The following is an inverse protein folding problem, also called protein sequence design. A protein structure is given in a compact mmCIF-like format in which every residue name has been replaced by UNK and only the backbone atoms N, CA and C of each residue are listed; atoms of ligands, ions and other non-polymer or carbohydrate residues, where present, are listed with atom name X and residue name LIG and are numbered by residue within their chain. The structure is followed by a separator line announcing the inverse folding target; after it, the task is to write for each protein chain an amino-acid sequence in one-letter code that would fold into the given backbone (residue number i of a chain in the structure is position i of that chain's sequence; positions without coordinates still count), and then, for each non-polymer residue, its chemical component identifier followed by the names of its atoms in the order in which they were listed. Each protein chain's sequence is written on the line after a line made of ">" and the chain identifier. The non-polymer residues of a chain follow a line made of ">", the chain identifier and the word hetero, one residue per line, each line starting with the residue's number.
data_IF_210198970322
#
_entry.id   IF_210198970322
#
_cell.length_a   1.000
_cell.length_b   1.000
_cell.length_c   1.000
_cell.angle_alpha   90.00
_cell.angle_beta   90.00
_cell.angle_gamma   90.00
#
_symmetry.space_group_name_H-M   'P 1'
#
loop_
_entity.id
_entity.type
_entity.pdbx_description
1 polymer ?
#
# COMPACT_ATOMS: atom_id res chain seq x y z
N UNK A 1 25.46 20.44 -12.20
CA UNK A 1 23.96 21.33 -11.74
C UNK A 1 22.62 21.26 -12.26
N UNK A 2 23.21 21.62 -13.79
CA UNK A 2 22.31 21.59 -14.89
C UNK A 2 21.26 20.54 -14.97
N UNK A 3 21.97 19.11 -14.98
CA UNK A 3 21.51 17.89 -14.94
C UNK A 3 20.26 17.93 -14.28
N UNK A 4 20.36 18.09 -12.62
CA UNK A 4 19.90 17.78 -11.54
C UNK A 4 18.83 19.22 -11.42
N UNK A 5 18.84 20.21 -12.23
CA UNK A 5 17.49 21.00 -12.59
C UNK A 5 16.51 20.29 -13.27
N UNK A 6 16.79 19.69 -14.48
CA UNK A 6 15.99 19.24 -15.03
C UNK A 6 15.55 17.77 -14.85
N UNK A 7 16.16 16.97 -14.18
CA UNK A 7 15.31 15.77 -13.39
C UNK A 7 13.81 15.80 -12.72
N UNK A 8 13.95 17.38 -12.12
CA UNK A 8 12.93 17.78 -11.26
C UNK A 8 11.72 17.52 -11.86
N UNK A 9 12.05 18.44 -13.10
CA UNK A 9 10.79 18.72 -14.25
C UNK A 9 10.33 17.53 -14.47
N UNK A 10 10.78 16.36 -14.97
CA UNK A 10 10.57 15.13 -15.25
C UNK A 10 10.14 13.79 -14.07
N UNK A 11 10.20 14.27 -12.71
CA UNK A 11 9.79 13.76 -11.42
C UNK A 11 8.08 13.72 -11.39
N UNK A 12 7.28 14.23 -12.16
CA UNK A 12 5.77 14.07 -12.18
C UNK A 12 6.04 13.01 -13.32
N UNK A 13 6.67 12.35 -14.25
CA UNK A 13 6.59 11.66 -15.15
C UNK A 13 6.64 9.96 -14.38
N UNK A 14 6.94 9.99 -12.87
CA UNK A 14 7.50 8.86 -12.52
C UNK A 14 5.99 8.44 -10.98
N UNK A 15 5.75 9.70 -10.28
CA UNK A 15 5.25 9.56 -9.26
C UNK A 15 3.74 9.68 -9.25
N UNK A 16 3.14 10.15 -10.83
CA UNK A 16 1.99 9.76 -11.11
C UNK A 16 1.25 8.62 -11.89
N UNK A 17 2.22 8.29 -13.29
CA UNK A 17 2.26 7.07 -13.06
C UNK A 17 2.38 5.70 -12.02
N UNK A 18 3.14 6.02 -11.30
CA UNK A 18 3.04 4.99 -10.31
C UNK A 18 1.71 4.95 -9.39
N UNK A 19 1.55 6.32 -8.60
CA UNK A 19 -0.09 5.93 -8.17
C UNK A 19 -1.39 5.81 -9.02
N UNK A 20 -1.28 5.53 -10.41
CA UNK A 20 -1.90 5.42 -11.47
C UNK A 20 -1.77 3.77 -11.59
N UNK A 21 -1.13 3.49 -11.38
CA UNK A 21 -0.89 1.95 -11.83
C UNK A 21 -0.73 1.22 -10.68
N UNK A 22 -0.70 1.42 -9.45
CA UNK A 22 -1.00 1.61 -7.98
C UNK A 22 -2.58 0.95 -7.98
N UNK A 23 -3.22 1.85 -8.64
CA UNK A 23 -4.66 1.70 -8.28
C UNK A 23 -5.24 1.34 -9.50
N UNK A 24 -4.59 0.90 -10.43
CA UNK A 24 -4.75 -0.07 -11.84
C UNK A 24 -4.41 -1.45 -10.99
N UNK A 25 -3.54 -1.81 -10.21
CA UNK A 25 -2.94 -2.85 -10.06
C UNK A 25 -4.08 -3.76 -8.57
N UNK A 26 -4.21 -2.96 -7.87
CA UNK A 26 -5.54 -2.86 -6.86
C UNK A 26 -6.21 -3.09 -7.37
N UNK A 27 -7.40 -2.95 -8.52
CA UNK A 27 -8.62 -2.64 -8.76
C UNK A 27 -8.64 -4.37 -9.80
N UNK A 28 -7.03 -4.64 -10.41
CA UNK A 28 -6.94 -5.73 -11.02
C UNK A 28 -6.36 -7.03 -10.85
N UNK A 29 -6.24 -6.57 -9.59
CA UNK A 29 -5.26 -7.92 -8.84
C UNK A 29 -5.96 -9.55 -8.95
N UNK A 30 -5.05 -10.18 -9.16
CA UNK A 30 -5.44 -11.98 -9.22
C UNK A 30 -6.44 -11.97 -7.94
N UNK A 31 -5.91 -11.57 -6.63
CA UNK A 31 -6.76 -12.11 -5.51
C UNK A 31 -7.54 -11.24 -5.68
N UNK A 32 -7.77 -9.92 -5.56
CA UNK A 32 -8.94 -9.15 -5.84
C UNK A 32 -9.73 -9.67 -6.61
N UNK A 33 -9.77 -10.12 -7.77
CA UNK A 33 -10.41 -10.78 -8.74
C UNK A 33 -11.00 -11.95 -8.71
N UNK A 34 -10.38 -13.02 -7.59
CA UNK A 34 -10.52 -14.40 -7.02
C UNK A 34 -11.32 -14.00 -6.04
N UNK A 35 -11.31 -12.86 -5.33
CA UNK A 35 -11.94 -12.67 -4.11
C UNK A 35 -13.52 -12.23 -4.07
N UNK A 36 -13.95 -11.50 -5.11
CA UNK A 36 -14.69 -10.46 -5.54
C UNK A 36 -15.61 -10.68 -6.64
N UNK A 37 -15.23 -11.40 -7.72
CA UNK A 37 -15.72 -12.47 -8.72
C UNK A 37 -16.36 -13.70 -8.05
N UNK A 38 -17.35 -14.46 -8.80
CA UNK A 38 -17.43 -15.67 -7.52
C UNK A 38 -16.27 -16.94 -8.45
N UNK A 39 -14.93 -16.23 -9.15
CA UNK A 39 -13.70 -16.83 -9.56
C UNK A 39 -13.35 -17.90 -8.45
N UNK A 40 -13.19 -17.45 -7.21
CA UNK A 40 -13.24 -18.18 -6.34
C UNK A 40 -13.92 -19.19 -6.05
N UNK A 41 -14.67 -19.47 -6.09
CA UNK A 41 -15.47 -20.46 -6.17
C UNK A 41 -15.52 -21.29 -7.66
N UNK A 42 -15.75 -20.72 -8.35
CA UNK A 42 -15.28 -20.98 -9.70
C UNK A 42 -14.14 -21.57 -10.47
N UNK A 43 -14.05 -22.78 -9.16
CA UNK A 43 -12.76 -24.38 -9.67
C UNK A 43 -13.34 -25.02 -10.89
N UNK A 44 -14.00 -24.73 -11.75
CA UNK A 44 -15.31 -25.72 -12.56
C UNK A 44 -15.42 -25.14 -13.99
N UNK A 45 -14.75 -24.07 -14.80
CA UNK A 45 -15.22 -23.58 -15.77
C UNK A 45 -14.20 -23.15 -16.70
N UNK A 46 -13.65 -23.37 -17.50
CA UNK A 46 -12.55 -23.26 -18.74
C UNK A 46 -13.19 -21.32 -19.31
N UNK A 47 -14.55 -21.45 -19.48
CA UNK A 47 -15.31 -20.32 -20.30
C UNK A 47 -15.14 -19.37 -19.20
N UNK A 48 -15.53 -19.05 -18.19
CA UNK A 48 -15.40 -17.93 -17.44
C UNK A 48 -14.26 -17.42 -17.12
N UNK A 49 -13.25 -18.24 -16.84
CA UNK A 49 -11.79 -17.89 -16.68
C UNK A 49 -11.72 -17.40 -17.87
N UNK A 50 -11.57 -17.23 -18.93
CA UNK A 50 -11.31 -16.81 -20.43
C UNK A 50 -11.40 -15.21 -20.45
N UNK A 51 -13.20 -15.51 -20.35
CA UNK A 51 -14.16 -14.44 -20.13
C UNK A 51 -13.49 -12.79 -19.36
N UNK A 52 -12.74 -12.93 -18.24
CA UNK A 52 -11.99 -12.20 -17.36
C UNK A 52 -10.42 -12.75 -17.20
N UNK A 53 -9.80 -13.18 -18.63
CA UNK A 53 -8.08 -13.21 -18.71
C UNK A 53 -7.70 -12.38 -18.76
N UNK A 54 -8.65 -10.94 -19.37
CA UNK A 54 -7.46 -10.21 -19.91
C UNK A 54 -7.47 -8.70 -18.58
N UNK A 55 -8.49 -8.93 -17.74
CA UNK A 55 -8.04 -8.48 -16.66
C UNK A 55 -6.86 -8.77 -15.55
N UNK A 56 -7.09 -9.93 -15.37
CA UNK A 56 -5.73 -10.68 -15.02
C UNK A 56 -4.38 -10.36 -15.68
N UNK A 57 -4.41 -9.91 -17.23
CA UNK A 57 -3.04 -9.55 -17.73
C UNK A 57 -3.11 -8.23 -17.68
N UNK A 58 -4.14 -6.93 -17.27
CA UNK A 58 -3.88 -5.79 -17.04
C UNK A 58 -3.31 -5.83 -15.47
N UNK A 59 -3.38 -6.47 -14.66
CA UNK A 59 -3.26 -6.21 -13.23
C UNK A 59 -1.85 -6.38 -13.04
N UNK A 60 -1.43 -8.07 -13.90
CA UNK A 60 -0.22 -8.22 -14.05
C UNK A 60 1.16 -7.38 -14.97
N UNK A 61 0.84 -7.17 -15.93
CA UNK A 61 1.18 -5.90 -16.45
C UNK A 61 1.24 -4.30 -15.36
N UNK A 62 0.21 -4.34 -14.57
CA UNK A 62 0.45 -3.22 -13.64
C UNK A 62 1.22 -3.26 -12.72
N UNK A 63 1.71 -4.47 -12.21
CA UNK A 63 2.23 -5.18 -11.16
C UNK A 63 3.58 -5.02 -11.61
N UNK A 64 4.35 -5.61 -12.98
CA UNK A 64 5.38 -5.36 -13.57
C UNK A 64 5.75 -3.68 -13.49
N UNK A 65 4.89 -3.05 -13.85
CA UNK A 65 5.14 -1.56 -14.09
C UNK A 65 5.40 -0.85 -12.89
N UNK A 66 4.56 -1.39 -11.95
CA UNK A 66 5.18 -0.49 -10.42
C UNK A 66 5.86 -1.35 -9.70
N UNK A 67 6.84 -2.47 -10.09
CA UNK A 67 7.95 -2.91 -9.86
C UNK A 67 8.95 -2.03 -10.33
N UNK A 68 9.22 -1.82 -11.91
CA UNK A 68 10.06 -0.82 -12.35
C UNK A 68 10.19 0.29 -11.85
N UNK A 69 8.88 0.95 -11.73
CA UNK A 69 9.22 2.27 -11.08
C UNK A 69 9.33 2.55 -9.54
N UNK A 70 8.75 1.25 -8.85
CA UNK A 70 9.54 1.33 -7.73
C UNK A 70 11.12 1.67 -7.42
N UNK A 71 11.68 1.12 -8.38
CA UNK A 71 13.20 1.40 -8.54
C UNK A 71 13.88 2.85 -9.07
N UNK A 72 13.16 3.10 -10.41
CA UNK A 72 12.77 4.53 -10.57
C UNK A 72 12.73 5.78 -9.48
N UNK A 73 11.47 5.52 -8.83
CA UNK A 73 11.50 6.60 -7.61
C UNK A 73 12.39 6.77 -6.55
N UNK A 74 12.53 6.01 -6.23
CA UNK A 74 13.78 5.37 -5.29
C UNK A 74 15.00 6.08 -5.49
N UNK A 75 15.71 5.95 -7.09
CA UNK A 75 16.91 6.34 -7.40
C UNK A 75 16.60 8.23 -7.75
N UNK A 76 15.24 8.30 -8.21
CA UNK A 76 15.10 9.65 -8.09
C UNK A 76 14.96 10.63 -6.86
N UNK A 77 14.46 9.93 -5.91
CA UNK A 77 14.50 10.55 -4.41
C UNK A 77 16.11 10.64 -3.83
N UNK A 78 16.83 9.40 -4.12
CA UNK A 78 18.34 9.57 -3.65
C UNK A 78 18.93 10.65 -3.95
N UNK A 79 18.61 11.15 -5.56
CA UNK A 79 19.16 11.59 -6.66
C UNK A 79 18.86 13.11 -6.38
N UNK A 80 17.92 13.53 -6.60
CA UNK A 80 17.15 14.69 -7.17
C UNK A 80 16.49 15.57 -5.66
N UNK A 81 15.86 14.79 -4.45
CA UNK A 81 15.06 15.19 -3.30
C UNK A 81 15.83 16.12 -2.60
N UNK A 82 14.72 16.71 -2.13
CA UNK A 82 15.25 17.72 -0.70
C UNK A 82 15.93 17.21 0.02
N UNK A 83 16.31 15.74 0.45
CA UNK A 83 16.51 14.66 1.78
C UNK A 83 17.82 15.00 2.35
N UNK A 84 17.89 14.80 3.47
CA UNK A 84 18.94 14.68 4.78
C UNK A 84 20.19 13.91 3.87
N UNK A 85 21.22 14.07 4.26
CA UNK A 85 22.27 12.97 4.09
C UNK A 85 21.68 11.22 4.66
N UNK A 86 21.42 11.37 5.73
CA UNK A 86 20.98 9.88 6.23
C UNK A 86 19.68 9.65 5.76
N UNK A 87 18.95 9.50 5.20
CA UNK A 87 17.44 9.14 4.49
C UNK A 87 17.95 8.55 3.31
N UNK A 88 19.36 9.14 2.78
CA UNK A 88 19.36 9.58 1.45
C UNK A 88 20.16 7.45 1.09
N UNK A 89 21.07 7.81 2.19
CA UNK A 89 21.73 6.83 2.47
C UNK A 89 21.10 5.29 2.54
N UNK A 90 20.16 6.04 3.19
CA UNK A 90 19.21 4.42 3.81
C UNK A 90 18.11 3.79 2.70
N UNK A 91 17.95 4.89 1.74
CA UNK A 91 17.64 4.57 0.81
C UNK A 91 18.41 3.96 0.01
N UNK A 92 19.52 4.07 -0.29
CA UNK A 92 20.42 3.67 -0.81
C UNK A 92 20.74 2.03 -0.64
N UNK A 93 20.89 1.62 0.85
CA UNK A 93 20.81 0.67 1.33
C UNK A 93 19.74 -0.50 1.27
N UNK A 94 18.39 0.33 1.11
CA UNK A 94 17.23 -0.33 0.54
C UNK A 94 17.21 -0.54 -1.03
N UNK A 95 17.41 0.00 -1.79
CA UNK A 95 17.72 0.08 -3.15
C UNK A 95 18.82 -1.39 -3.39
N UNK A 96 19.63 -1.22 -2.82
CA UNK A 96 21.06 -2.40 -2.76
C UNK A 96 20.13 -3.71 -2.32
N UNK A 97 19.88 -3.81 -1.41
CA UNK A 97 18.94 -5.10 -0.99
C UNK A 97 17.49 -5.13 -1.44
N UNK A 98 16.95 -4.29 -2.17
CA UNK A 98 15.76 -4.98 -2.94
C UNK A 98 16.18 -5.30 -3.99
N UNK A 99 17.30 -4.85 -4.85
CA UNK A 99 17.70 -5.35 -5.92
C UNK A 99 18.67 -6.57 -5.69
N UNK A 100 19.64 -6.86 -4.55
CA UNK A 100 19.78 -8.23 -4.43
C UNK A 100 18.84 -9.15 -4.25
N UNK A 101 18.13 -8.77 -3.12
CA UNK A 101 16.74 -10.05 -3.48
C UNK A 101 16.13 -10.16 -4.10
N UNK A 102 16.02 -9.45 -4.82
CA UNK A 102 14.69 -9.76 -6.34
C UNK A 102 16.31 -10.98 -6.91
N UNK A 103 17.22 -10.23 -7.09
CA UNK A 103 18.33 -11.00 -7.91
C UNK A 103 18.00 -12.63 -7.38
N UNK A 104 18.30 -12.66 -6.06
CA UNK A 104 18.25 -14.10 -5.44
C UNK A 104 17.14 -14.90 -5.60
N UNK A 105 15.94 -14.12 -5.81
CA UNK A 105 14.44 -14.54 -5.97
C UNK A 105 14.53 -15.35 -7.53
N UNK A 106 15.35 -14.28 -8.33
CA UNK A 106 15.29 -15.00 -9.61
C UNK A 106 16.14 -16.35 -9.53
N UNK A 107 17.43 -15.93 -9.18
CA UNK A 107 18.06 -17.50 -9.65
C UNK A 107 17.91 -18.24 -8.66
N UNK A 108 16.85 -18.47 -7.38
CA UNK A 108 16.64 -19.73 -7.13
C UNK A 108 15.29 -19.86 -7.22
N UNK A 109 14.35 -19.07 -7.70
CA UNK A 109 12.69 -19.66 -7.54
C UNK A 109 12.91 -19.58 -9.60
N UNK A 110 13.84 -20.46 -10.20
CA UNK A 110 13.77 -20.56 -11.60
C UNK A 110 13.98 -22.07 -11.31
N UNK A 111 14.11 -22.82 -9.44
CA UNK A 111 14.19 -24.21 -9.45
C UNK A 111 13.22 -24.05 -8.16
N UNK A 112 12.98 -23.28 -7.58
CA UNK A 112 12.08 -23.46 -5.78
C UNK A 112 10.85 -22.25 -6.45
N UNK A 113 9.99 -22.31 -6.31
CA UNK A 113 8.85 -21.51 -6.03
C UNK A 113 8.24 -21.09 -5.07
N UNK A 114 8.87 -21.72 -3.96
CA UNK A 114 8.62 -21.77 -2.13
C UNK A 114 10.20 -20.56 -1.40
N UNK A 115 11.21 -20.49 -2.37
CA UNK A 115 12.17 -19.75 -1.83
C UNK A 115 11.77 -18.58 -1.05
N UNK A 116 11.94 -18.66 0.47
CA UNK A 116 11.97 -17.22 0.86
C UNK A 116 13.02 -16.85 1.30
N UNK A 117 13.38 -15.39 1.41
CA UNK A 117 14.68 -15.21 2.04
C UNK A 117 14.70 -15.35 3.48
N UNK A 118 16.27 -15.36 4.04
CA UNK A 118 16.16 -16.23 5.33
C UNK A 118 15.57 -14.72 6.41
N UNK A 119 15.12 -15.31 7.53
CA UNK A 119 14.34 -14.79 8.30
C UNK A 119 14.93 -13.31 9.12
N UNK A 120 16.35 -13.50 9.23
CA UNK A 120 17.10 -12.16 10.06
C UNK A 120 17.26 -11.30 8.67
N UNK A 121 17.58 -11.57 7.16
CA UNK A 121 17.37 -10.54 6.45
C UNK A 121 16.11 -10.09 6.12
N UNK A 122 14.95 -10.40 6.29
CA UNK A 122 13.80 -9.89 6.23
C UNK A 122 13.11 -8.89 7.41
N UNK A 123 13.60 -9.40 8.64
CA UNK A 123 13.68 -8.36 10.15
C UNK A 123 14.47 -7.19 9.73
N UNK A 124 15.62 -7.53 9.31
CA UNK A 124 16.88 -5.84 9.24
C UNK A 124 16.00 -5.18 7.70
N UNK A 125 15.65 -5.89 6.83
CA UNK A 125 15.15 -4.79 5.65
C UNK A 125 14.07 -4.23 5.92
N UNK A 126 12.78 -5.36 6.90
CA UNK A 126 11.44 -4.46 7.36
C UNK A 126 11.83 -3.36 8.57
N UNK A 127 12.76 -3.44 9.29
CA UNK A 127 13.34 -1.92 10.14
C UNK A 127 13.96 -1.10 9.36
N UNK A 128 14.61 -1.34 8.67
CA UNK A 128 15.43 -0.27 7.42
C UNK A 128 14.26 0.46 6.83
N UNK A 129 13.60 0.33 6.03
CA UNK A 129 12.15 0.44 5.78
C UNK A 129 11.22 1.08 6.58
N UNK A 130 10.95 1.32 8.17
CA UNK A 130 10.31 1.77 9.17
C UNK A 130 11.16 2.89 9.81
N UNK A 131 12.27 2.50 9.69
CA UNK A 131 13.33 3.69 9.98
C UNK A 131 13.52 4.86 9.05
N UNK A 132 14.04 4.46 7.79
CA UNK A 132 13.66 5.47 6.40
C UNK A 132 12.51 6.12 6.57
N UNK A 133 11.61 5.53 6.17
CA UNK A 133 9.89 6.18 6.45
C UNK A 133 9.91 6.97 7.59
N UNK A 134 10.29 6.83 8.51
CA UNK A 134 9.82 7.67 10.03
C UNK A 134 11.43 9.34 9.30
N UNK A 135 12.11 8.91 8.95
CA UNK A 135 13.00 9.79 8.85
C UNK A 135 13.29 10.65 7.82
N UNK A 136 12.45 10.22 6.71
CA UNK A 136 11.67 10.82 5.11
C UNK A 136 10.69 11.55 6.18
N UNK A 137 9.63 11.13 6.65
CA UNK A 137 8.51 12.08 6.89
C UNK A 137 9.02 13.31 8.15
N UNK A 138 10.18 13.03 8.55
CA UNK A 138 10.77 14.19 9.48
C UNK A 138 11.43 15.18 8.99
N UNK A 139 11.90 14.58 7.63
CA UNK A 139 12.69 15.59 6.63
C UNK A 139 11.62 16.54 6.16
N UNK A 140 10.21 15.46 5.36
CA UNK A 140 9.36 16.36 4.22
C UNK A 140 8.58 17.72 5.71
N UNK A 141 8.60 17.45 6.97
CA UNK A 141 7.71 17.94 8.27
C UNK A 141 6.50 18.15 7.83
N UNK A 142 5.95 16.28 7.71
CA UNK A 142 4.34 16.17 7.61
C UNK A 142 4.36 15.51 8.24
N UNK A 143 3.97 15.98 9.83
CA UNK A 143 3.43 15.49 10.61
C UNK A 143 2.23 14.20 10.51
N UNK A 144 1.68 14.46 9.72
CA UNK A 144 0.56 13.99 9.56
C UNK A 144 0.66 12.70 8.85
N UNK A 145 1.48 12.32 8.34
CA UNK A 145 2.08 11.30 7.52
C UNK A 145 2.72 10.20 9.03
N UNK A 146 2.74 10.71 9.70
CA UNK A 146 3.00 9.50 10.76
C UNK A 146 2.21 8.88 11.44
N UNK A 147 1.12 9.15 11.38
CA UNK A 147 -0.12 8.98 11.63
C UNK A 147 -0.81 7.90 10.22
N UNK A 148 -0.59 8.46 9.25
CA UNK A 148 -1.26 7.75 8.42
C UNK A 148 -0.42 6.13 7.39
N UNK A 149 0.80 6.29 8.24
CA UNK A 149 2.00 4.65 8.27
C UNK A 149 1.63 3.79 9.32
N UNK A 150 0.68 4.89 10.27
CA UNK A 150 0.44 3.75 11.66
C UNK A 150 0.09 1.72 10.80
N UNK A 151 -1.27 1.73 10.23
CA UNK A 151 -1.79 0.57 10.10
C UNK A 151 -0.26 -0.13 9.68
N UNK A 152 0.26 0.37 8.39
CA UNK A 152 2.15 -0.40 7.49
C UNK A 152 2.80 -0.92 8.78
N UNK A 153 2.58 0.30 10.15
CA UNK A 153 3.73 -0.56 11.14
C UNK A 153 3.01 -1.83 11.72
N UNK A 154 1.74 -1.26 11.72
CA UNK A 154 0.85 -2.63 13.09
C UNK A 154 1.19 -4.67 11.92
N UNK A 155 0.95 -3.57 9.97
CA UNK A 155 1.05 -5.04 9.45
C UNK A 155 2.80 -5.55 8.95
N UNK A 156 3.62 -4.63 9.21
CA UNK A 156 4.87 -4.82 9.79
C UNK A 156 5.31 -5.64 11.01
N UNK A 157 4.64 -5.50 11.59
CA UNK A 157 4.64 -5.69 13.36
C UNK A 157 4.31 -6.87 13.41
N UNK A 158 2.98 -6.99 12.85
CA UNK A 158 2.40 -8.98 12.34
C UNK A 158 3.46 -9.71 12.06
N UNK A 159 4.28 -9.55 10.65
CA UNK A 159 5.66 -10.58 10.50
C UNK A 159 6.37 -10.50 11.11
N UNK A 160 6.83 -9.30 11.64
CA UNK A 160 7.90 -9.44 13.13
C UNK A 160 7.52 -10.44 13.91
N UNK A 161 6.16 -10.73 14.36
CA UNK A 161 5.93 -11.46 15.35
C UNK A 161 6.49 -12.83 15.07
N UNK A 162 5.33 -13.08 13.90
CA UNK A 162 5.15 -15.03 13.10
C UNK A 162 6.89 -15.08 12.84
N UNK A 163 7.85 -13.68 12.24
CA UNK A 163 9.32 -14.28 11.97
C UNK A 163 10.31 -14.58 13.60
N UNK A 164 9.65 -13.83 14.41
CA UNK A 164 10.51 -14.14 15.69
C UNK A 164 9.92 -15.44 16.40
N UNK A 165 8.78 -15.65 16.00
CA UNK A 165 8.18 -17.16 16.59
C UNK A 165 8.68 -18.29 15.67
N UNK A 166 9.30 -18.31 14.44
CA UNK A 166 9.76 -19.02 13.85
C UNK A 166 11.40 -18.83 13.60
N UNK A 167 12.09 -17.88 14.24
CA UNK A 167 13.10 -18.02 14.68
C UNK A 167 13.87 -18.39 15.97
N UNK A 168 13.17 -18.32 16.86
CA UNK A 168 13.15 -18.70 17.86
C UNK A 168 12.58 -19.81 19.10
N UNK A 169 11.49 -20.16 18.34
CA UNK A 169 10.45 -21.24 18.54
C UNK A 169 9.85 -20.69 19.88
N UNK A 170 9.69 -19.51 20.22
CA UNK A 170 8.99 -18.75 21.59
C UNK A 170 8.38 -18.07 20.80
N UNK A 171 6.65 -19.12 21.63
CA UNK A 171 5.19 -18.78 21.09
C UNK A 171 4.73 -17.04 21.94
N UNK A 172 5.16 -16.76 22.61
CA UNK A 172 5.00 -15.39 23.30
C UNK A 172 5.22 -14.52 22.08
N UNK A 173 6.36 -14.42 20.97
CA UNK A 173 6.13 -13.84 20.04
C UNK A 173 5.29 -13.68 19.40
N UNK A 174 4.42 -14.71 19.50
CA UNK A 174 2.80 -14.91 18.34
C UNK A 174 1.97 -13.75 19.46
N UNK A 175 1.98 -13.40 20.70
CA UNK A 175 1.46 -12.29 20.58
C UNK A 175 1.34 -10.92 20.14
N UNK A 176 2.53 -10.82 19.42
CA UNK A 176 2.78 -9.39 18.45
C UNK A 176 2.03 -9.24 17.38
N UNK A 177 1.82 -10.93 16.58
CA UNK A 177 1.28 -11.15 15.42
C UNK A 177 -0.25 -10.85 15.87
N UNK A 178 -0.81 -11.81 16.67
CA UNK A 178 -2.15 -11.14 17.45
C UNK A 178 -2.58 -10.21 17.78
N UNK A 179 -2.00 -9.37 18.14
CA UNK A 179 -2.53 -8.11 18.61
C UNK A 179 -2.38 -6.88 17.60
N UNK A 180 -1.74 -7.30 16.58
CA UNK A 180 -1.02 -6.23 15.37
C UNK A 180 -2.43 -6.40 14.37
N UNK A 181 -2.34 -7.82 14.10
CA UNK A 181 -4.02 -8.48 13.05
C UNK A 181 -5.03 -7.61 13.77
N UNK A 182 -5.23 -7.69 15.42
CA UNK A 182 -6.79 -7.29 15.55
C UNK A 182 -6.70 -5.62 16.03
N UNK A 183 -5.48 -5.01 16.03
CA UNK A 183 -5.60 -3.77 15.78
C UNK A 183 -5.54 -2.84 14.54
N UNK A 184 -5.21 -4.01 13.42
CA UNK A 184 -5.03 -2.84 12.54
C UNK A 184 -6.25 -2.57 11.67
N UNK A 185 -7.36 -3.34 11.27
CA UNK A 185 -8.98 -2.21 11.15
C UNK A 185 -8.97 -1.44 12.02
N UNK A 186 -8.97 -0.97 13.03
CA UNK A 186 -9.04 -0.40 14.23
C UNK A 186 -8.09 1.24 14.00
N UNK A 187 -6.96 0.80 13.53
CA UNK A 187 -6.08 1.60 12.65
C UNK A 187 -6.49 2.96 11.71
N UNK A 188 -7.00 1.83 10.97
CA UNK A 188 -6.84 2.38 9.32
C UNK A 188 -8.43 3.31 9.42
N UNK A 189 -9.84 2.26 10.60
CA UNK A 189 -10.49 3.41 10.85
C UNK A 189 -10.53 4.82 11.11
N UNK A 190 -9.23 4.79 12.44
CA UNK A 190 -9.11 6.09 13.31
C UNK A 190 -8.08 7.01 12.02
N UNK A 191 -7.11 6.36 12.04
CA UNK A 191 -6.57 6.80 10.79
C UNK A 191 -6.79 7.79 9.78
N UNK A 192 -7.69 7.07 8.91
CA UNK A 192 -8.47 7.70 8.08
C UNK A 192 -9.36 8.92 8.41
N UNK A 193 -10.30 8.79 9.50
CA UNK A 193 -11.26 9.89 10.25
C UNK A 193 -10.19 10.28 10.66
N UNK A 194 -9.05 10.90 11.20
CA UNK A 194 -8.34 11.58 11.52
C UNK A 194 -7.55 12.62 10.23
N UNK A 195 -7.47 11.38 9.52
CA UNK A 195 -6.96 12.34 8.09
C UNK A 195 -7.88 13.35 7.66
N UNK A 196 -9.11 13.07 7.63
CA UNK A 196 -10.08 13.67 7.00
C UNK A 196 -10.67 14.38 7.88
N UNK A 197 -10.97 14.33 8.98
CA UNK A 197 -10.81 15.23 9.67
C UNK A 197 -9.96 16.56 10.03
N UNK A 198 -8.98 16.26 9.79
CA UNK A 198 -7.53 17.52 10.01
C UNK A 198 -7.51 18.17 7.86
N UNK A 199 -7.84 17.68 7.37
CA UNK A 199 -7.88 18.10 5.70
C UNK A 199 -9.41 18.48 5.27
N UNK A 200 -10.15 18.21 5.51
CA UNK A 200 -11.43 18.88 5.22
C UNK A 200 -11.60 20.75 5.03
N UNK A 201 -11.49 20.74 6.37
CA UNK A 201 -11.04 22.31 6.61
C UNK A 201 -10.18 23.49 5.38
N UNK A 202 -9.47 22.63 4.70
CA UNK A 202 -8.51 23.12 3.87
C UNK A 202 -8.56 22.79 2.60
N UNK A 203 -10.43 22.08 2.26
CA UNK A 203 -10.19 21.82 0.49
C UNK A 203 -11.43 21.93 0.36
N UNK A 204 -11.71 22.19 -0.62
CA UNK A 204 -13.41 22.71 -1.59
C UNK A 204 -14.26 21.29 -0.95
N UNK A 205 -15.24 21.81 -0.50
CA UNK A 205 -16.52 20.74 -0.19
C UNK A 205 -16.71 19.77 -1.23
N UNK A 206 -16.58 20.59 -2.61
CA UNK A 206 -16.94 19.72 -3.69
C UNK A 206 -16.48 18.13 -3.24
N UNK A 207 -15.31 18.08 -2.82
CA UNK A 207 -14.26 17.01 -2.39
C UNK A 207 -14.58 16.07 -0.98
N UNK A 208 -15.63 16.74 -0.55
CA UNK A 208 -16.02 16.02 1.00
C UNK A 208 -17.96 15.72 0.29
N UNK A 209 -18.34 16.87 -0.55
CA UNK A 209 -20.01 15.69 -1.08
C UNK A 209 -19.87 14.70 -2.18
N UNK A 210 -18.66 14.44 -3.00
CA UNK A 210 -18.37 13.42 -4.37
C UNK A 210 -18.51 12.29 -3.18
N UNK A 211 -18.05 12.00 -2.15
CA UNK A 211 -17.49 10.73 -1.77
C UNK A 211 -18.58 10.54 -0.93
N UNK A 212 -19.76 11.42 0.21
CA UNK A 212 -20.98 11.23 0.51
C UNK A 212 -21.95 10.65 -0.67
N UNK A 213 -22.27 11.51 -1.30
CA UNK A 213 -22.81 10.96 -2.30
C UNK A 213 -22.33 9.16 -2.99
N UNK A 214 -21.34 9.45 -2.88
CA UNK A 214 -21.01 7.38 -3.93
C UNK A 214 -20.96 6.66 -2.83
N UNK A 215 -20.32 6.78 -1.61
CA UNK A 215 -19.74 6.42 -0.65
C UNK A 215 -21.09 5.61 0.37
N UNK A 216 -21.85 6.55 0.34
CA UNK A 216 -22.97 6.64 1.63
C UNK A 216 -23.99 5.38 1.15
N UNK A 217 -24.94 5.51 -0.10
CA UNK A 217 -25.37 5.24 -0.38
C UNK A 217 -25.22 4.02 -0.57
N UNK A 218 -24.12 3.52 -1.32
CA UNK A 218 -23.43 2.13 -1.63
C UNK A 218 -23.59 1.57 -0.19
N UNK A 219 -22.68 2.22 0.89
CA UNK A 219 -22.81 1.03 1.98
C UNK A 219 -23.87 1.17 2.85
N UNK A 220 -25.40 1.62 2.20
CA UNK A 220 -26.56 1.52 2.84
C UNK A 220 -27.13 0.13 2.29
N UNK A 221 -26.85 0.45 0.89
CA UNK A 221 -27.53 -1.18 0.06
C UNK A 221 -26.44 -1.97 0.72
N UNK A 222 -25.24 -2.00 1.30
CA UNK A 222 -24.33 -2.72 1.62
C UNK A 222 -24.60 -3.22 2.46
N UNK A 223 -25.40 -2.65 3.15
CA UNK A 223 -25.49 -2.69 5.17
C UNK A 223 -26.84 -3.40 5.01
N UNK A 224 -28.28 -2.89 3.99
CA UNK A 224 -29.36 -3.61 4.24
C UNK A 224 -29.50 -5.02 3.69
N UNK A 225 -28.17 -5.17 2.68
CA UNK A 225 -27.53 -6.46 1.84
C UNK A 225 -28.56 -6.42 0.55
N UNK A 226 -29.14 -5.11 -0.29
CA UNK A 226 -30.24 -4.88 -0.97
C UNK A 226 -29.95 -5.34 -1.98
N UNK A 227 -28.36 -5.72 -2.53
CA UNK A 227 -27.32 -6.08 -3.45
C UNK A 227 -27.17 -7.45 -2.74
N UNK A 228 -27.17 -8.94 -2.88
CA UNK A 228 -26.36 -9.71 -2.79
C UNK A 228 -25.16 -9.78 -2.45
N UNK A 229 -24.35 -10.08 -1.67
CA UNK A 229 -22.96 -10.07 -1.83
C UNK A 229 -22.10 -8.94 -2.10
N UNK A 230 -23.16 -7.23 -1.78
CA UNK A 230 -22.41 -6.08 -2.13
C UNK A 230 -21.08 -6.18 -0.63
N UNK A 231 -21.88 -6.40 0.45
CA UNK A 231 -20.84 -5.72 1.65
C UNK A 231 -20.00 -6.52 2.14
N UNK A 232 -19.88 -8.10 0.94
CA UNK A 232 -18.57 -9.16 0.95
C UNK A 232 -17.95 -8.62 -0.60
N UNK A 233 -18.07 -7.70 -1.22
CA UNK A 233 -17.94 -7.65 -2.43
C UNK A 233 -16.94 -6.09 -1.86
N UNK A 234 -17.34 -4.96 -0.88
CA UNK A 234 -17.03 -4.18 -0.51
C UNK A 234 -15.86 -4.28 0.62
N UNK A 235 -16.12 -5.41 1.34
CA UNK A 235 -15.27 -5.66 1.81
C UNK A 235 -14.11 -6.37 2.49
N UNK A 236 -14.18 -7.59 0.97
CA UNK A 236 -13.06 -8.30 0.26
C UNK A 236 -12.49 -7.39 -0.73
N UNK A 237 -12.91 -6.41 -1.42
CA UNK A 237 -12.55 -5.14 -2.26
C UNK A 237 -11.42 -3.99 -1.15
N UNK A 238 -11.83 -3.02 0.03
CA UNK A 238 -11.30 -2.37 0.71
C UNK A 238 -10.54 -2.64 1.95
N UNK A 239 -11.00 -3.53 2.86
CA UNK A 239 -9.99 -4.18 3.33
C UNK A 239 -8.56 -4.97 3.12
N UNK A 240 -8.91 -5.81 1.95
CA UNK A 240 -8.08 -6.12 0.92
C UNK A 240 -7.12 -5.31 0.36
N UNK A 241 -7.46 -4.44 -0.29
CA UNK A 241 -7.04 -3.05 -0.98
C UNK A 241 -6.43 -2.56 0.39
N UNK A 242 -6.56 -2.49 1.66
CA UNK A 242 -6.31 -2.11 2.73
C UNK A 242 -4.92 -2.72 3.65
N UNK A 243 -4.59 -4.07 2.87
CA UNK A 243 -4.06 -5.25 3.59
C UNK A 243 -4.50 -5.65 4.94
N UNK A 244 -5.84 -6.01 5.01
CA UNK A 244 -6.01 -6.52 6.42
C UNK A 244 -6.38 -7.84 5.80
N UNK A 245 -5.71 -8.78 6.81
CA UNK A 245 -5.53 -10.50 6.92
C UNK A 245 -6.70 -10.73 8.18
N UNK A 246 -7.30 -11.86 8.23
CA UNK A 246 -7.89 -11.94 9.09
C UNK A 246 -9.67 -11.41 10.01
N UNK A 247 -9.72 -10.37 9.52
CA UNK A 247 -10.80 -9.57 9.22
C UNK A 247 -12.56 -9.81 8.32
N UNK A 248 -12.37 -11.23 8.48
CA UNK A 248 -13.87 -11.90 8.23
C UNK A 248 -15.00 -10.84 8.75
N UNK A 249 -15.13 -10.63 9.75
CA UNK A 249 -16.05 -10.39 10.65
C UNK A 249 -16.56 -8.97 10.86
N UNK A 250 -15.66 -7.98 10.26
CA UNK A 250 -16.00 -6.62 10.13
C UNK A 250 -16.26 -5.85 9.40
N UNK A 251 -17.44 -5.06 9.89
CA UNK A 251 -18.29 -3.69 9.01
C UNK A 251 -17.61 -3.15 7.91
N UNK A 252 -18.00 -4.09 6.15
CA UNK A 252 -16.86 -3.62 5.29
C UNK A 252 -17.61 -2.26 4.78
N UNK A 253 -19.05 -1.76 5.15
CA UNK A 253 -19.58 -0.90 4.60
C UNK A 253 -18.58 0.70 5.33
N UNK A 254 -18.58 0.54 6.21
CA UNK A 254 -18.05 1.68 7.09
C UNK A 254 -16.44 1.82 6.52
N UNK A 255 -15.88 0.90 6.31
CA UNK A 255 -14.31 1.42 5.63
C UNK A 255 -14.10 1.85 4.22
N UNK A 256 -15.02 1.48 3.50
CA UNK A 256 -15.44 1.87 2.01
C UNK A 256 -15.81 3.41 2.40
N UNK A 257 -16.74 3.98 3.16
CA UNK A 257 -16.99 5.24 3.52
C UNK A 257 -15.70 6.13 3.42
N UNK A 258 -14.88 5.27 4.56
CA UNK A 258 -13.55 6.34 5.52
C UNK A 258 -12.82 5.88 4.06
N UNK A 259 -12.42 5.00 3.57
CA UNK A 259 -11.41 5.30 2.58
C UNK A 259 -12.02 6.03 0.94
N UNK A 260 -13.08 6.04 0.69
CA UNK A 260 -13.59 6.97 -0.18
C UNK A 260 -13.55 8.56 0.42
N UNK A 261 -13.66 8.50 0.92
CA UNK A 261 -13.54 10.27 1.95
C UNK A 261 -12.09 10.42 2.04
N UNK A 262 -11.43 9.31 2.56
CA UNK A 262 -9.48 10.03 2.31
C UNK A 262 -9.47 9.62 1.01
N UNK A 263 -9.64 8.99 0.19
CA UNK A 263 -9.57 9.09 -1.16
C UNK A 263 -9.58 10.70 -1.99
N UNK A 264 -10.90 11.21 -1.92
CA UNK A 264 -11.22 12.20 -2.57
C UNK A 264 -10.67 13.37 -1.86
N UNK A 265 -10.82 13.46 -0.31
CA UNK A 265 -9.49 15.19 0.24
C UNK A 265 -8.12 14.72 0.03
N UNK A 266 -7.51 13.48 -0.13
CA UNK A 266 -6.07 13.22 -0.72
C UNK A 266 -6.41 14.09 -2.17
N UNK A 267 -7.14 14.02 -3.06
CA UNK A 267 -7.38 14.64 -4.19
C UNK A 267 -7.27 15.95 -4.38
N UNK A 268 -8.42 16.36 -3.31
CA UNK A 268 -8.47 18.05 -2.91
C UNK A 268 -7.44 18.40 -2.47
N UNK A 269 -6.33 17.46 -2.14
CA UNK A 269 -4.83 18.16 -1.22
C UNK A 269 -4.05 18.51 -2.78
N UNK A 270 -3.85 17.72 -3.89
CA UNK A 270 -3.14 17.35 -4.50
C UNK A 270 -3.07 19.18 -5.70
N UNK A 271 -3.56 20.31 -5.23
CA UNK A 271 -3.34 21.26 -5.88
C UNK A 271 -2.79 22.55 -4.75
N UNK A 272 -3.25 22.06 -3.26
CA UNK A 272 -2.80 22.74 -2.03
C UNK A 272 -1.38 22.10 -1.18
N UNK A 273 -1.53 20.78 -0.93
CA UNK A 273 0.12 19.94 -0.37
C UNK A 273 0.57 19.20 -1.13
N UNK A 274 1.09 18.67 -2.52
CA UNK A 274 1.19 18.00 -3.22
C UNK A 274 2.40 16.63 -1.99
N UNK A 275 2.80 17.23 -1.34
CA UNK A 275 4.18 16.69 -0.19
C UNK A 275 3.14 15.28 0.92
N UNK A 276 1.97 16.25 1.21
CA UNK A 276 1.30 15.35 2.01
C UNK A 276 -0.04 14.27 0.80
N UNK A 277 -0.66 14.64 0.45
CA UNK A 277 -1.24 14.39 -0.72
C UNK A 277 -0.71 13.02 -1.61
N UNK A 278 0.51 13.11 -1.87
CA UNK A 278 0.55 11.94 -3.25
C UNK A 278 1.27 11.02 -1.90
N UNK A 279 1.76 10.71 -1.01
CA UNK A 279 1.92 9.83 -0.09
C UNK A 279 1.06 8.84 0.46
N UNK A 280 -0.74 9.68 0.58
CA UNK A 280 -1.79 9.34 1.37
C UNK A 280 -2.62 8.40 0.30
N UNK A 281 -2.30 9.16 -1.01
CA UNK A 281 -2.57 8.29 -2.32
C UNK A 281 -1.48 7.02 -2.76
N UNK A 282 -0.62 7.22 -2.47
CA UNK A 282 0.46 5.58 -2.76
C UNK A 282 0.57 4.98 -1.91
N UNK A 283 -0.19 5.55 -0.39
CA UNK A 283 -0.75 4.57 0.92
C UNK A 283 -2.15 3.90 0.46
N UNK A 284 -2.73 4.45 0.19
CA UNK A 284 -4.45 4.08 -0.34
C UNK A 284 -3.87 2.66 -1.73
N UNK A 285 -3.28 3.39 -2.46
CA UNK A 285 -2.87 2.11 -3.72
C UNK A 285 -2.05 1.25 -3.82
N UNK A 286 -1.29 1.19 -2.31
CA UNK A 286 -0.27 0.33 -2.19
C UNK A 286 -0.19 -0.50 -0.53
N UNK A 287 -1.30 -0.38 0.08
CA UNK A 287 -1.82 -0.82 1.24
C UNK A 287 -2.09 -2.42 0.74
N UNK A 288 -1.04 -3.66 0.39
CA UNK A 288 -0.86 -4.68 -0.19
C UNK A 288 0.20 -5.45 0.68
N UNK A 289 -0.06 -5.52 2.21
CA UNK A 289 0.71 -6.25 2.70
C UNK A 289 0.42 -8.04 2.72
N UNK A 290 0.51 -8.54 1.75
CA UNK A 290 0.05 -9.83 1.66
C UNK A 290 0.60 -11.16 2.54
N UNK A 291 -0.25 -12.20 3.10
CA UNK A 291 0.30 -12.97 4.32
C UNK A 291 0.99 -14.28 3.86
N UNK A 292 1.37 -13.82 2.42
CA UNK A 292 2.02 -15.25 1.81
C UNK A 292 3.88 -14.86 1.17
N UNK A 293 3.50 -14.06 0.34
CA UNK A 293 4.33 -14.22 -0.52
C UNK A 293 5.46 -12.32 0.23
N UNK A 294 6.71 -12.73 0.58
CA UNK A 294 7.57 -12.17 0.82
C UNK A 294 8.58 -11.63 -0.36
N UNK A 295 7.31 -10.63 -1.13
CA UNK A 295 7.89 -9.81 -2.54
C UNK A 295 8.13 -8.43 -2.20
N UNK A 296 9.75 -8.04 -2.29
CA UNK A 296 10.56 -6.73 -2.13
C UNK A 296 9.04 -5.64 -2.47
N UNK A 297 8.24 -5.93 -3.57
CA UNK A 297 7.43 -4.97 -3.72
C UNK A 297 6.93 -4.41 -3.08
N UNK A 298 5.92 -5.06 -2.65
CA UNK A 298 4.98 -5.30 -1.79
C UNK A 298 5.50 -4.63 0.01
N UNK A 299 6.13 -5.27 0.08
CA UNK A 299 7.46 -4.63 1.76
C UNK A 299 7.69 -3.51 0.99
N UNK A 300 7.76 -2.90 0.19
CA UNK A 300 8.20 -1.25 -0.22
C UNK A 300 7.26 -0.21 -0.14
N UNK A 301 5.95 -0.80 -0.90
CA UNK A 301 4.72 0.31 -1.17
C UNK A 301 4.85 1.17 -0.01
N UNK A 302 4.93 0.90 1.40
CA UNK A 302 4.82 2.16 2.13
C UNK A 302 5.94 3.39 2.28
N UNK A 303 7.05 2.68 2.11
CA UNK A 303 8.55 3.48 1.80
C UNK A 303 8.29 4.36 0.42
N UNK A 304 7.82 3.72 -0.47
CA UNK A 304 7.67 4.61 -1.54
C UNK A 304 6.66 5.45 -1.99
N UNK A 305 5.78 4.98 -0.75
CA UNK A 305 4.81 6.42 -1.04
C UNK A 305 5.18 7.36 -0.32
N UNK A 306 5.60 7.32 0.70
CA UNK A 306 6.33 8.34 2.10
C UNK A 306 7.50 8.54 0.68
N UNK A 307 8.56 8.49 0.05
CA UNK A 307 9.12 8.73 -0.85
C UNK A 307 8.57 9.53 -1.83
N UNK A 308 7.42 9.55 -2.18
CA UNK A 308 6.42 10.69 -3.46
C UNK A 308 6.00 12.42 -2.56
N UNK A 309 6.55 12.00 -1.18
CA UNK A 309 6.30 13.49 -0.26
C UNK A 309 6.96 14.09 -0.79
N UNK A 310 8.54 13.60 -0.46
CA UNK A 310 9.84 14.51 -0.87
C UNK A 310 10.34 14.64 -2.48
N UNK A 311 9.63 14.13 -3.27
CA UNK A 311 9.92 14.27 -4.70
C UNK A 311 8.97 15.60 -5.08
N UNK A 312 7.79 15.98 -4.51
CA UNK A 312 6.80 16.25 -4.67
C UNK A 312 7.09 18.06 -3.92
N UNK A 313 8.17 18.36 -3.36
CA UNK A 313 8.58 19.83 -2.82
C UNK A 313 10.11 20.09 -3.31
#
# INVERSE_FOLDING_TARGET
>A
MSFVINLRRYQKFFYYPYIFLLFIELFFNREFLVGVLPLGMAGLSLSVTRTFYFLYLIGGEAYGFVFFLQFAVLILAIVSSTLTKIPKALLLSILYLTAFFDIIHVYFGINNTSFNLPIGASLAYVLLIIATSILIIRDINKKLLYVMIIPDILAFSFLIGSWLVEMTGVSEFGGITSLSARLMPYSLLSVGAVFVAVVARKINRLFLVIPLIISVPLAILAWFNVVPGLATMLGYTFPYILGILGVTDWFPPIFFVIASFVFFTSLGLLKIDKSLSLPVLGLLGGALVFDTISSTTYMLMPLIAVVLGSLSK
#
